data_IF_150266343823
#
_entry.id   IF_150266343823
#
_cell.length_a   1.000
_cell.length_b   1.000
_cell.length_c   1.000
_cell.angle_alpha   90.00
_cell.angle_beta   90.00
_cell.angle_gamma   90.00
#
_symmetry.space_group_name_H-M   'P 1'
#
loop_
_entity.id
_entity.type
_entity.pdbx_description
1 polymer ?
#
# COMPACT_ATOMS: atom_id res chain seq x y z
N UNK A 1 -15.32 -1.88 -16.15
CA UNK A 1 -14.55 -0.94 -17.26
C UNK A 1 -13.94 -1.50 -18.28
N UNK A 2 -15.10 -1.71 -19.10
CA UNK A 2 -14.33 -1.81 -20.73
C UNK A 2 -13.34 -1.12 -21.02
N UNK A 3 -12.14 -1.37 -20.57
CA UNK A 3 -10.83 -0.48 -21.28
C UNK A 3 -11.12 -0.92 -22.86
N UNK A 4 -11.19 -0.51 -23.63
CA UNK A 4 -11.34 -0.82 -25.28
C UNK A 4 -9.65 -0.74 -25.14
N UNK A 5 -8.61 -1.67 -25.33
CA UNK A 5 -7.28 -1.84 -25.28
C UNK A 5 -6.93 -2.29 -26.70
N UNK A 6 -6.31 -2.22 -27.58
CA UNK A 6 -5.82 -2.57 -28.28
C UNK A 6 -4.51 -3.82 -28.14
N UNK A 7 -4.18 -4.36 -28.92
CA UNK A 7 -2.30 -4.83 -28.40
C UNK A 7 -1.58 -3.84 -28.33
N UNK A 8 -0.79 -4.19 -27.16
CA UNK A 8 1.05 -3.70 -27.21
C UNK A 8 -0.12 -2.18 -26.31
N UNK A 9 -1.51 -1.65 -26.16
CA UNK A 9 -1.27 -0.27 -25.84
C UNK A 9 -1.48 0.04 -24.12
N UNK A 10 -1.19 -1.52 -23.35
CA UNK A 10 -0.73 -0.93 -21.80
C UNK A 10 0.22 -1.44 -21.50
N UNK A 11 1.45 -0.53 -21.30
CA UNK A 11 2.63 -0.39 -20.39
C UNK A 11 2.67 -1.11 -18.66
N UNK A 12 2.56 -2.22 -18.55
CA UNK A 12 2.86 -2.60 -16.81
C UNK A 12 4.43 -2.70 -16.46
N UNK A 13 5.21 -1.95 -15.33
CA UNK A 13 6.44 -1.98 -15.37
C UNK A 13 6.19 -2.57 -14.13
N UNK A 14 6.91 -3.45 -14.19
CA UNK A 14 7.38 -4.58 -12.79
C UNK A 14 5.60 -5.74 -12.72
N UNK A 15 5.79 -6.36 -12.00
CA UNK A 15 4.12 -7.34 -11.79
C UNK A 15 4.40 -8.07 -10.53
N UNK A 16 3.77 -8.35 -9.12
CA UNK A 16 3.36 -9.05 -8.59
C UNK A 16 2.35 -10.07 -9.24
N UNK A 17 2.47 -11.43 -8.62
CA UNK A 17 1.32 -12.46 -9.37
C UNK A 17 -0.16 -12.11 -9.28
N UNK A 18 -0.33 -11.03 -7.83
CA UNK A 18 -1.83 -10.87 -7.74
C UNK A 18 -1.83 -9.58 -9.10
N UNK A 19 -1.08 -8.78 -9.71
CA UNK A 19 -1.40 -8.53 -10.58
C UNK A 19 -1.05 -8.92 -12.07
N UNK A 20 -0.19 -9.97 -12.12
CA UNK A 20 -0.36 -10.75 -13.03
C UNK A 20 -1.77 -11.65 -13.15
N UNK A 21 -2.53 -11.86 -11.95
CA UNK A 21 -3.60 -12.70 -12.32
C UNK A 21 -4.90 -11.58 -12.86
N UNK A 22 -4.70 -10.75 -12.02
CA UNK A 22 -5.84 -9.05 -12.07
C UNK A 22 -5.91 -8.90 -13.80
N UNK A 23 -4.39 -8.55 -14.35
CA UNK A 23 -4.18 -8.53 -15.66
C UNK A 23 -5.04 -9.28 -16.44
N UNK A 24 -4.76 -11.04 -15.64
CA UNK A 24 -5.36 -11.96 -16.72
C UNK A 24 -6.75 -12.20 -17.32
N UNK A 25 -7.45 -11.87 -15.95
CA UNK A 25 -9.06 -11.72 -16.05
C UNK A 25 -9.80 -10.55 -16.17
N UNK A 26 -9.19 -9.68 -15.77
CA UNK A 26 -9.64 -7.83 -16.33
C UNK A 26 -9.24 -7.56 -18.07
N UNK A 27 -8.10 -7.86 -18.19
CA UNK A 27 -7.79 -7.35 -19.90
C UNK A 27 -7.61 -8.19 -20.94
N UNK A 28 -8.34 -7.39 -21.93
CA UNK A 28 -7.98 -8.04 -23.49
C UNK A 28 -6.81 -8.95 -23.93
N UNK A 29 -6.89 -10.21 -24.45
CA UNK A 29 -5.29 -10.63 -24.59
C UNK A 29 -4.57 -9.75 -25.56
N UNK A 30 -3.68 -10.01 -24.88
CA UNK A 30 -2.57 -9.00 -25.80
C UNK A 30 -2.21 -7.91 -25.71
N UNK A 31 -3.04 -6.71 -24.51
CA UNK A 31 -3.33 -5.84 -24.51
C UNK A 31 -2.12 -5.07 -23.80
N UNK A 32 -1.27 -5.81 -23.06
CA UNK A 32 -0.33 -5.60 -22.24
C UNK A 32 1.07 -6.08 -22.49
N UNK A 33 1.81 -4.53 -22.66
CA UNK A 33 3.72 -5.11 -22.53
C UNK A 33 3.88 -4.71 -20.51
N UNK A 34 4.81 -6.28 -20.24
CA UNK A 34 5.06 -6.34 -18.50
C UNK A 34 6.93 -5.58 -19.54
N UNK A 35 7.12 -4.65 -18.59
CA UNK A 35 8.88 -4.04 -18.32
C UNK A 35 9.21 -4.61 -17.29
N UNK A 36 10.16 -5.50 -17.22
CA UNK A 36 10.22 -6.41 -15.81
C UNK A 36 11.92 -6.23 -15.79
N UNK A 37 12.50 -6.03 -14.74
CA UNK A 37 14.15 -6.64 -14.82
C UNK A 37 14.59 -7.77 -15.22
N UNK A 38 15.72 -7.73 -15.12
CA UNK A 38 16.48 -8.92 -16.10
C UNK A 38 17.05 -10.46 -15.15
N UNK A 39 17.24 -9.89 -14.09
CA UNK A 39 17.93 -10.60 -12.84
C UNK A 39 15.66 -11.13 -12.01
N UNK A 40 14.79 -10.16 -12.26
CA UNK A 40 13.86 -10.94 -11.71
C UNK A 40 12.81 -11.78 -12.78
N UNK A 41 12.80 -11.56 -14.14
CA UNK A 41 12.26 -12.17 -15.26
C UNK A 41 13.16 -13.54 -15.02
N UNK A 42 14.42 -14.08 -14.62
CA UNK A 42 15.69 -15.03 -14.61
C UNK A 42 14.67 -16.08 -13.60
N UNK A 43 14.75 -15.44 -12.12
CA UNK A 43 14.53 -15.98 -11.00
C UNK A 43 13.57 -16.15 -10.79
N UNK A 44 12.01 -15.93 -11.15
CA UNK A 44 10.38 -15.89 -11.39
C UNK A 44 10.45 -16.99 -12.29
N UNK A 45 10.78 -17.28 -13.44
CA UNK A 45 10.55 -17.41 -14.30
C UNK A 45 9.42 -17.63 -15.00
N UNK A 46 9.84 -15.68 -15.09
CA UNK A 46 8.11 -15.32 -15.73
C UNK A 46 7.83 -15.61 -17.18
N UNK A 47 8.87 -15.93 -17.71
CA UNK A 47 8.54 -16.25 -19.23
C UNK A 47 7.74 -17.63 -19.15
N UNK A 48 7.77 -18.19 -18.43
CA UNK A 48 6.58 -19.43 -17.91
C UNK A 48 5.06 -19.09 -17.68
N UNK A 49 5.41 -18.31 -16.52
CA UNK A 49 4.14 -17.41 -15.90
C UNK A 49 3.61 -16.79 -16.52
N UNK A 50 3.87 -15.34 -17.56
CA UNK A 50 3.57 -14.96 -18.38
C UNK A 50 2.52 -15.65 -19.64
N UNK A 51 2.59 -16.74 -19.50
CA UNK A 51 2.03 -17.50 -21.07
C UNK A 51 1.03 -18.06 -20.52
N UNK A 52 0.85 -17.77 -19.07
CA UNK A 52 -0.77 -18.35 -18.42
C UNK A 52 -1.51 -17.26 -18.97
N UNK A 53 -0.91 -15.78 -18.70
CA UNK A 53 -1.67 -14.94 -18.64
C UNK A 53 -1.76 -14.05 -19.94
N UNK A 54 -2.92 -14.73 -20.85
CA UNK A 54 -3.33 -13.84 -22.06
C UNK A 54 -3.33 -12.43 -22.20
N UNK A 55 -3.37 -11.76 -21.56
CA UNK A 55 -3.47 -10.41 -21.52
C UNK A 55 -2.07 -9.62 -21.96
N UNK A 56 -0.81 -10.68 -21.39
CA UNK A 56 0.41 -10.05 -21.53
C UNK A 56 0.91 -10.52 -22.66
N UNK A 57 1.48 -9.81 -23.62
CA UNK A 57 1.43 -10.27 -25.13
C UNK A 57 3.05 -10.70 -25.24
N UNK A 58 4.11 -9.59 -24.64
CA UNK A 58 5.87 -9.97 -24.34
C UNK A 58 6.21 -9.35 -22.82
N UNK A 59 7.17 -9.76 -23.04
CA UNK A 59 8.15 -9.20 -21.51
C UNK A 59 9.36 -8.53 -21.90
N UNK A 60 9.47 -7.54 -21.96
CA UNK A 60 10.56 -6.79 -22.17
C UNK A 60 11.55 -6.42 -21.10
N UNK A 61 12.67 -6.91 -20.64
CA UNK A 61 13.82 -6.75 -20.12
C UNK A 61 14.57 -5.31 -19.91
N UNK A 62 14.51 -4.71 -18.95
CA UNK A 62 14.90 -3.66 -18.49
C UNK A 62 14.97 -3.23 -16.90
N UNK A 63 16.18 -2.85 -16.56
CA UNK A 63 16.16 -1.86 -15.49
C UNK A 63 15.73 -0.64 -14.81
N UNK A 64 14.55 -0.82 -14.02
CA UNK A 64 14.11 0.27 -13.31
C UNK A 64 14.25 0.38 -12.23
N UNK A 65 14.48 -0.66 -11.32
CA UNK A 65 14.63 -0.30 -9.72
C UNK A 65 15.25 0.59 -9.13
N UNK A 66 16.38 0.84 -10.04
CA UNK A 66 17.62 1.95 -9.38
C UNK A 66 18.37 2.61 -10.32
N UNK A 67 17.18 2.90 -11.69
CA UNK A 67 16.95 4.02 -12.20
C UNK A 67 16.91 4.10 -13.68
N UNK A 68 15.34 3.76 -14.39
CA UNK A 68 15.04 3.95 -15.68
C UNK A 68 15.93 4.55 -17.04
N UNK A 69 16.55 3.97 -18.09
CA UNK A 69 16.89 5.28 -18.76
C UNK A 69 15.94 4.75 -20.03
N UNK A 70 14.76 5.86 -19.87
CA UNK A 70 13.68 5.87 -20.56
C UNK A 70 14.34 5.92 -21.86
N UNK A 71 14.78 6.70 -22.44
CA UNK A 71 14.92 7.15 -23.72
C UNK A 71 15.63 5.68 -24.72
N UNK A 72 16.62 4.94 -23.99
CA UNK A 72 17.25 4.14 -24.26
C UNK A 72 16.31 2.68 -24.47
N UNK A 73 15.54 2.67 -23.50
CA UNK A 73 14.36 1.96 -23.32
C UNK A 73 13.69 1.98 -24.81
N UNK A 74 12.95 3.27 -25.05
CA UNK A 74 12.23 3.56 -26.54
C UNK A 74 13.16 3.45 -27.53
N UNK A 75 14.01 3.52 -28.02
CA UNK A 75 15.21 3.41 -28.91
C UNK A 75 15.27 1.77 -29.02
N UNK A 76 15.17 1.13 -28.28
CA UNK A 76 15.31 -0.56 -28.26
C UNK A 76 13.87 -0.95 -28.32
N UNK A 77 13.21 -0.33 -28.28
CA UNK A 77 11.74 -0.81 -28.13
C UNK A 77 10.26 -0.23 -28.64
N UNK A 78 10.50 0.33 -29.71
CA UNK A 78 9.93 1.63 -30.32
C UNK A 78 8.69 1.16 -30.29
N UNK A 79 7.97 0.28 -30.36
CA UNK A 79 6.74 -0.18 -30.10
C UNK A 79 5.91 0.25 -28.70
N UNK A 80 7.24 0.16 -27.91
CA UNK A 80 6.41 0.75 -26.69
C UNK A 80 5.70 2.26 -26.70
N UNK A 81 6.25 3.29 -27.73
CA UNK A 81 5.44 4.13 -27.96
C UNK A 81 3.82 4.56 -28.29
N UNK A 82 3.71 3.16 -28.91
CA UNK A 82 1.76 2.70 -29.00
C UNK A 82 1.24 3.17 -27.47
N UNK A 83 1.40 2.77 -26.51
CA UNK A 83 0.93 2.56 -25.33
C UNK A 83 0.26 3.97 -25.04
N UNK A 84 -1.14 4.14 -24.39
CA UNK A 84 -2.49 4.93 -24.42
C UNK A 84 -2.21 4.65 -22.78
N UNK A 85 -1.44 4.08 -22.10
CA UNK A 85 -1.25 4.10 -20.34
C UNK A 85 -0.64 2.84 -20.11
N UNK A 86 0.05 3.51 -18.91
CA UNK A 86 1.35 3.11 -18.10
C UNK A 86 1.46 3.38 -16.44
N UNK A 87 1.55 2.20 -15.98
CA UNK A 87 1.14 1.74 -14.58
C UNK A 87 2.46 1.53 -14.16
N UNK A 88 2.34 1.33 -12.73
CA UNK A 88 3.21 0.76 -11.59
C UNK A 88 2.44 -0.36 -11.41
N UNK A 89 3.18 -1.75 -11.76
CA UNK A 89 2.53 -3.16 -11.36
C UNK A 89 3.10 -3.49 -9.71
N UNK A 90 3.62 -2.80 -9.21
CA UNK A 90 4.55 -2.76 -8.01
C UNK A 90 5.38 -1.60 -7.83
N UNK A 91 5.49 -1.04 -5.95
CA UNK A 91 5.84 -0.48 -5.42
C UNK A 91 7.37 -0.13 -6.17
N UNK A 92 8.39 -0.47 -6.52
CA UNK A 92 9.48 -0.04 -7.01
C UNK A 92 10.03 0.40 -8.54
N UNK A 93 8.58 0.13 -8.80
CA UNK A 93 7.76 0.53 -10.64
C UNK A 93 7.52 1.89 -10.53
N UNK A 94 7.09 2.55 -9.09
CA UNK A 94 6.39 3.75 -9.18
C UNK A 94 7.50 5.10 -9.88
N UNK A 95 8.29 4.97 -9.75
CA UNK A 95 9.38 5.90 -10.56
C UNK A 95 9.34 5.96 -11.94
N UNK A 96 9.57 4.37 -11.88
CA UNK A 96 10.08 4.19 -13.69
C UNK A 96 8.50 4.80 -14.41
N UNK A 97 7.84 3.99 -13.95
CA UNK A 97 6.53 3.84 -14.85
C UNK A 97 6.09 5.45 -14.59
N UNK A 98 6.10 6.62 -13.86
CA UNK A 98 6.06 7.83 -13.93
C UNK A 98 6.71 7.88 -15.16
N UNK A 99 8.50 8.15 -15.22
CA UNK A 99 9.01 8.87 -16.05
C UNK A 99 8.83 8.69 -17.45
N UNK A 100 8.35 6.97 -17.66
CA UNK A 100 8.12 6.49 -18.90
C UNK A 100 6.69 6.96 -19.58
N UNK A 101 5.89 7.38 -18.10
CA UNK A 101 4.27 7.93 -18.64
C UNK A 101 4.61 8.98 -19.29
N UNK A 102 6.00 10.44 -18.16
CA UNK A 102 5.89 11.53 -18.92
C UNK A 102 6.57 11.47 -20.54
N UNK A 103 7.40 10.55 -20.47
CA UNK A 103 8.12 10.62 -21.74
C UNK A 103 6.88 10.38 -22.67
N UNK A 104 6.27 10.13 -22.85
CA UNK A 104 5.04 9.49 -23.57
C UNK A 104 4.40 10.26 -23.83
N UNK A 105 4.40 11.45 -22.73
CA UNK A 105 2.99 12.60 -23.10
C UNK A 105 1.58 11.77 -22.28
N UNK A 106 2.01 10.20 -21.49
CA UNK A 106 0.32 10.06 -20.91
C UNK A 106 0.38 10.51 -19.43
N UNK A 107 -0.78 10.38 -19.11
CA UNK A 107 -1.37 10.55 -17.85
C UNK A 107 -0.60 9.80 -16.27
N UNK A 108 -0.11 10.29 -15.73
CA UNK A 108 0.33 9.52 -14.58
C UNK A 108 0.67 9.91 -13.59
N UNK A 109 1.26 10.03 -12.04
CA UNK A 109 1.52 10.50 -10.77
C UNK A 109 2.01 11.41 -11.19
N UNK A 110 3.20 11.81 -12.09
CA UNK A 110 4.36 12.93 -11.97
C UNK A 110 5.47 12.42 -11.78
N UNK A 111 6.49 12.74 -12.07
CA UNK A 111 7.92 12.33 -11.67
C UNK A 111 8.15 12.36 -10.17
N UNK A 112 8.06 13.60 -9.98
CA UNK A 112 8.13 14.21 -8.57
C UNK A 112 7.41 13.63 -7.50
N UNK A 113 5.96 13.64 -7.70
CA UNK A 113 5.16 13.24 -6.81
C UNK A 113 5.53 11.31 -6.61
N UNK A 114 5.71 10.96 -7.65
CA UNK A 114 6.26 9.32 -7.49
C UNK A 114 7.59 9.34 -6.35
N UNK A 115 8.30 10.36 -7.18
CA UNK A 115 9.79 10.21 -6.12
C UNK A 115 9.70 10.01 -4.36
N UNK A 116 8.66 11.27 -4.17
CA UNK A 116 8.52 11.56 -3.01
C UNK A 116 7.72 10.66 -1.93
N UNK A 117 6.63 9.69 -2.83
CA UNK A 117 6.05 9.09 -2.16
C UNK A 117 7.00 7.72 -2.15
N UNK A 118 7.40 7.26 -2.97
CA UNK A 118 8.41 6.18 -3.08
C UNK A 118 9.86 6.25 -1.98
N UNK A 119 9.89 7.56 -1.21
CA UNK A 119 10.94 7.64 -0.08
C UNK A 119 10.27 8.48 1.21
N UNK A 120 10.30 7.74 2.33
CA UNK A 120 9.39 7.81 3.31
C UNK A 120 10.01 8.93 4.06
N UNK A 121 11.09 9.39 3.77
CA UNK A 121 12.18 10.42 4.48
C UNK A 121 11.84 11.80 3.44
N UNK A 122 11.33 11.84 2.17
CA UNK A 122 11.10 13.18 1.15
C UNK A 122 10.04 13.25 1.59
N UNK A 123 9.03 12.44 1.71
CA UNK A 123 7.20 12.31 2.56
C UNK A 123 7.46 13.03 3.60
N UNK A 124 8.21 12.71 4.89
CA UNK A 124 7.95 13.26 5.66
C UNK A 124 8.75 14.93 5.64
N UNK A 125 9.59 14.91 4.91
CA UNK A 125 10.09 16.62 4.26
C UNK A 125 9.17 17.64 3.76
N UNK A 126 8.35 16.74 2.70
CA UNK A 126 7.43 17.12 2.51
C UNK A 126 5.90 17.50 3.45
N UNK A 127 5.31 16.54 3.98
CA UNK A 127 4.55 16.79 4.83
C UNK A 127 4.74 17.71 6.26
N UNK A 128 5.84 18.34 6.61
CA UNK A 128 6.87 19.20 7.30
C UNK A 128 6.19 20.59 6.72
N UNK A 129 6.83 20.51 5.18
CA UNK A 129 6.74 21.72 4.40
C UNK A 129 5.61 22.20 4.15
N UNK A 130 4.45 21.01 4.47
CA UNK A 130 2.98 21.41 3.78
C UNK A 130 2.08 21.81 5.10
N UNK A 131 2.77 21.70 6.07
CA UNK A 131 1.86 21.83 8.15
C UNK A 131 1.60 20.98 8.11
N UNK A 132 1.45 19.59 7.79
CA UNK A 132 0.53 18.75 8.43
C UNK A 132 1.49 17.97 9.33
N UNK A 133 0.71 17.30 10.45
CA UNK A 133 1.40 16.34 11.37
C UNK A 133 2.19 15.37 11.08
N UNK A 134 3.42 15.58 11.53
CA UNK A 134 4.53 14.28 11.40
C UNK A 134 4.73 13.79 12.98
N UNK A 135 5.24 12.92 12.99
CA UNK A 135 6.06 12.29 14.04
C UNK A 135 7.64 13.17 13.93
N UNK A 136 8.25 13.01 14.91
CA UNK A 136 9.49 13.65 14.93
C UNK A 136 10.61 12.69 14.28
N UNK A 137 11.23 12.62 13.42
CA UNK A 137 12.13 11.91 12.49
C UNK A 137 13.39 12.71 12.12
N UNK A 138 14.04 11.59 11.83
CA UNK A 138 15.99 12.08 11.34
C UNK A 138 16.00 11.14 10.59
N UNK A 139 16.89 11.10 9.51
CA UNK A 139 17.87 10.17 8.35
C UNK A 139 19.43 9.79 9.36
N UNK A 140 19.46 8.59 9.73
CA UNK A 140 20.72 8.48 10.73
C UNK A 140 21.64 7.37 9.68
N UNK A 141 22.84 7.32 10.40
CA UNK A 141 23.98 6.63 9.38
C UNK A 141 24.41 5.67 10.93
N UNK A 142 23.91 5.26 11.53
CA UNK A 142 24.50 4.36 12.67
C UNK A 142 23.76 4.50 13.65
N UNK A 143 23.66 3.03 14.19
CA UNK A 143 22.75 2.42 15.71
C UNK A 143 23.18 3.17 16.90
N UNK A 144 24.31 4.07 17.49
CA UNK A 144 24.78 5.25 17.95
C UNK A 144 23.80 6.37 17.81
N UNK A 145 23.38 6.64 16.50
CA UNK A 145 22.84 8.26 16.19
C UNK A 145 21.18 7.80 16.64
N UNK A 146 20.72 6.65 16.14
CA UNK A 146 19.61 6.00 16.54
C UNK A 146 18.90 5.64 17.80
N UNK A 147 20.33 5.48 18.44
CA UNK A 147 19.68 5.19 20.61
C UNK A 147 19.82 6.29 20.77
N UNK A 148 20.91 7.13 20.64
CA UNK A 148 20.16 9.15 21.24
C UNK A 148 18.97 9.64 20.42
N UNK A 149 18.16 8.97 19.54
CA UNK A 149 16.88 9.88 19.35
C UNK A 149 16.03 8.72 19.95
N UNK A 150 15.87 7.80 20.05
CA UNK A 150 15.16 6.97 21.11
C UNK A 150 15.37 7.21 22.49
N UNK A 151 16.48 7.38 23.12
CA UNK A 151 16.82 7.92 24.67
C UNK A 151 15.95 9.96 24.82
N UNK A 152 16.15 10.29 23.68
CA UNK A 152 15.51 11.91 23.53
C UNK A 152 14.14 12.20 23.79
N UNK A 153 13.19 10.36 23.01
CA UNK A 153 11.97 10.59 22.59
C UNK A 153 11.33 9.33 23.80
N UNK A 154 11.84 8.88 24.74
CA UNK A 154 11.46 8.26 25.84
C UNK A 154 11.74 6.56 25.70
N UNK A 155 12.68 6.35 25.42
CA UNK A 155 13.06 5.52 24.93
C UNK A 155 11.98 4.25 23.85
N UNK A 156 11.22 5.14 22.76
CA UNK A 156 10.83 4.45 22.07
C UNK A 156 10.98 5.21 21.16
N UNK A 157 10.99 3.97 19.64
CA UNK A 157 11.27 4.48 18.34
C UNK A 157 11.01 3.77 17.46
N UNK A 158 11.06 4.37 15.69
CA UNK A 158 10.63 2.93 14.98
C UNK A 158 11.84 2.95 14.14
N UNK A 159 12.22 2.19 14.03
CA UNK A 159 13.35 1.97 12.70
C UNK A 159 12.72 1.72 10.94
N UNK A 160 12.95 2.24 10.48
CA UNK A 160 12.74 1.99 8.86
C UNK A 160 13.27 2.15 7.76
N UNK A 161 13.56 1.34 6.74
CA UNK A 161 14.00 1.53 5.45
C UNK A 161 13.47 2.97 4.90
N UNK A 162 14.11 3.83 4.29
CA UNK A 162 13.61 5.13 3.66
C UNK A 162 12.68 4.53 2.03
N UNK A 163 13.30 3.35 1.05
CA UNK A 163 12.51 2.61 0.09
C UNK A 163 12.72 1.41 0.81
N UNK A 164 11.62 0.84 1.00
CA UNK A 164 11.13 -0.34 0.93
C UNK A 164 9.43 -0.20 1.06
N UNK A 165 9.14 -1.84 0.77
CA UNK A 165 7.06 -1.95 0.81
C UNK A 165 7.08 -2.98 1.95
N UNK A 166 5.76 -3.45 2.22
CA UNK A 166 5.65 -4.69 2.83
C UNK A 166 6.37 -4.60 4.36
N UNK A 167 6.04 -3.62 5.30
CA UNK A 167 6.72 -3.64 6.43
C UNK A 167 8.19 -3.87 6.51
N UNK A 168 8.82 -4.64 5.01
CA UNK A 168 9.66 -4.78 5.47
C UNK A 168 10.93 -3.39 5.64
N UNK A 169 11.55 -4.77 6.92
CA UNK A 169 12.83 -4.00 7.86
C UNK A 169 12.10 -2.73 8.66
N UNK A 170 10.77 -2.51 8.49
CA UNK A 170 10.26 -1.48 9.66
C UNK A 170 10.46 -2.79 11.43
N UNK A 171 10.88 -1.91 11.77
CA UNK A 171 10.76 -2.10 13.47
C UNK A 171 10.50 -1.47 14.51
N UNK A 172 9.74 -1.70 15.12
CA UNK A 172 9.30 -1.17 16.34
C UNK A 172 10.25 -1.23 17.48
N UNK A 173 11.17 -0.53 17.95
CA UNK A 173 11.35 -0.44 19.27
C UNK A 173 10.72 0.04 20.45
N UNK A 174 10.83 -1.01 21.29
CA UNK A 174 10.50 -0.53 22.88
C UNK A 174 11.37 -0.31 23.53
N UNK A 175 12.66 -0.65 23.45
CA UNK A 175 14.43 -0.63 24.29
C UNK A 175 15.60 0.07 23.71
N UNK A 176 15.86 0.84 23.52
CA UNK A 176 16.55 0.88 22.54
C UNK A 176 17.99 0.48 23.25
N UNK A 177 18.14 -0.91 23.72
CA UNK A 177 19.52 -1.18 23.80
C UNK A 177 19.12 -2.60 23.21
N UNK A 178 18.07 -2.78 21.84
CA UNK A 178 17.37 -3.65 21.02
C UNK A 178 18.23 -3.05 19.58
N UNK A 179 18.50 -1.62 19.51
CA UNK A 179 18.87 -0.68 18.21
C UNK A 179 19.96 -1.37 17.80
N UNK A 180 20.83 -1.71 18.23
CA UNK A 180 22.33 -2.53 17.30
C UNK A 180 22.12 -3.58 16.72
N UNK A 181 21.08 -4.45 17.20
CA UNK A 181 20.60 -5.97 16.73
C UNK A 181 19.42 -5.60 15.50
N UNK A 182 18.66 -4.28 15.79
CA UNK A 182 17.59 -3.95 15.03
C UNK A 182 18.13 -3.34 14.06
N UNK A 183 19.07 -3.03 13.67
CA UNK A 183 19.92 -2.15 13.13
C UNK A 183 20.25 -2.92 11.02
N UNK A 184 20.53 -4.17 11.29
CA UNK A 184 21.15 -4.68 10.26
C UNK A 184 20.30 -5.28 9.67
N UNK A 185 18.49 -5.28 10.59
CA UNK A 185 17.82 -5.87 9.56
C UNK A 185 16.93 -4.77 9.02
N UNK A 186 17.11 -3.90 9.59
CA UNK A 186 16.57 -2.23 8.61
C UNK A 186 17.26 -1.30 7.49
N UNK A 187 18.78 -1.78 7.85
CA UNK A 187 19.52 -0.94 6.88
C UNK A 187 19.66 -2.04 5.93
N UNK A 188 19.69 -3.23 6.23
CA UNK A 188 20.14 -4.30 5.02
C UNK A 188 18.81 -5.30 5.04
N UNK A 189 17.53 -4.84 4.46
CA UNK A 189 16.83 -5.94 4.65
C UNK A 189 16.15 -6.76 3.35
N UNK A 190 16.41 -7.88 3.90
CA UNK A 190 16.30 -9.15 2.41
C UNK A 190 15.54 -8.69 1.44
N UNK A 191 16.12 -9.25 0.18
CA UNK A 191 15.16 -8.74 -1.18
C UNK A 191 14.18 -9.50 -0.76
N UNK A 192 12.56 -9.03 -1.36
CA UNK A 192 11.72 -9.83 -1.98
C UNK A 192 11.94 -9.97 -3.12
N UNK A 193 11.50 -11.59 -3.33
CA UNK A 193 11.35 -12.16 -4.66
C UNK A 193 11.46 -10.83 -6.13
N UNK A 194 10.44 -10.09 -5.87
CA UNK A 194 10.08 -9.14 -6.71
C UNK A 194 11.27 -7.79 -7.26
N UNK A 195 12.31 -7.93 -5.69
CA UNK A 195 13.61 -6.98 -5.69
C UNK A 195 14.66 -7.56 -6.48
N UNK A 196 15.02 -6.26 -7.56
CA UNK A 196 16.45 -6.50 -8.01
C UNK A 196 17.73 -7.41 -6.98
N UNK A 197 18.69 -7.83 -7.60
CA UNK A 197 19.62 -8.38 -6.76
C UNK A 197 20.78 -7.63 -6.78
N UNK A 198 20.57 -6.21 -7.80
CA UNK A 198 21.57 -5.20 -7.50
C UNK A 198 21.65 -4.39 -6.27
N UNK A 199 20.45 -4.45 -5.62
CA UNK A 199 20.25 -3.83 -4.21
C UNK A 199 19.65 -2.70 -4.59
N UNK A 200 19.05 -2.56 -3.61
CA UNK A 200 18.07 -1.02 -3.41
C UNK A 200 18.88 -0.23 -2.39
N UNK A 201 18.79 1.23 -3.64
CA UNK A 201 19.31 2.19 -2.48
C UNK A 201 18.56 2.23 -1.01
N UNK A 202 18.89 2.51 0.03
CA UNK A 202 17.72 2.77 1.58
C UNK A 202 18.90 3.35 2.17
N UNK A 203 18.39 4.25 2.44
CA UNK A 203 18.69 4.86 4.14
C UNK A 203 18.10 4.62 5.47
N UNK A 204 18.36 4.66 6.32
CA UNK A 204 17.51 4.36 7.75
C UNK A 204 16.86 5.32 8.26
N UNK A 205 15.76 5.54 8.33
CA UNK A 205 14.37 6.97 8.96
C UNK A 205 14.10 6.24 10.45
N UNK A 206 15.08 7.33 11.56
CA UNK A 206 13.99 6.93 13.14
C UNK A 206 12.84 7.68 13.02
N UNK A 207 11.94 7.34 13.84
CA UNK A 207 11.14 8.32 13.72
C UNK A 207 10.34 8.01 15.46
N UNK A 208 9.61 8.72 16.04
CA UNK A 208 9.29 8.88 17.43
C UNK A 208 7.89 7.78 17.17
N UNK A 209 7.75 6.49 18.12
CA UNK A 209 6.49 6.10 18.08
C UNK A 209 5.66 6.96 18.21
N UNK A 210 4.78 6.78 17.30
CA UNK A 210 2.78 7.21 17.37
C UNK A 210 2.38 6.17 18.44
N UNK A 211 1.48 6.12 18.85
CA UNK A 211 0.63 5.08 19.59
C UNK A 211 -1.14 6.08 19.25
N UNK A 212 -1.70 4.66 18.61
CA UNK A 212 -3.32 5.28 18.24
C UNK A 212 -3.43 4.13 17.47
N UNK A 213 -4.40 4.26 17.05
CA UNK A 213 -5.34 3.06 16.10
C UNK A 213 -4.55 3.76 14.63
N UNK A 214 -4.33 2.45 13.79
CA UNK A 214 -3.70 3.38 12.46
C UNK A 214 -5.29 2.87 11.38
N UNK A 215 -5.33 4.19 10.16
CA UNK A 215 -5.91 3.79 9.23
C UNK A 215 -5.36 4.07 7.83
N UNK A 216 -5.83 3.49 6.75
CA UNK A 216 -5.63 3.82 5.55
C UNK A 216 -5.96 5.05 4.51
N UNK A 217 -6.21 5.86 3.72
CA UNK A 217 -6.66 6.25 2.92
C UNK A 217 -6.22 6.55 1.59
N UNK A 218 -7.35 5.70 0.65
CA UNK A 218 -6.96 5.75 -0.85
C UNK A 218 -7.99 6.73 -1.24
N UNK A 219 -7.16 7.45 -1.89
CA UNK A 219 -7.54 8.31 -3.67
C UNK A 219 -7.11 7.85 -4.57
N UNK A 220 -8.03 7.97 -5.05
CA UNK A 220 -8.52 7.93 -7.04
C UNK A 220 -8.34 9.69 -7.69
N UNK A 221 -7.27 9.61 -8.10
CA UNK A 221 -7.00 11.36 -8.53
C UNK A 221 -6.92 11.46 -9.74
N UNK A 222 -7.52 12.22 -10.70
CA UNK A 222 -7.55 12.46 -12.20
C UNK A 222 -7.09 14.29 -12.42
N UNK A 223 -6.13 14.78 -13.13
CA UNK A 223 -5.87 15.76 -13.62
C UNK A 223 -5.94 16.81 -11.96
N UNK A 224 -5.01 16.06 -11.30
CA UNK A 224 -4.63 16.63 -9.28
C UNK A 224 -6.04 16.74 -8.82
N UNK A 225 -7.32 16.78 -9.10
CA UNK A 225 -8.33 16.52 -8.58
C UNK A 225 -8.83 15.04 -8.01
N UNK A 226 -9.34 15.31 -6.65
CA UNK A 226 -9.46 13.64 -6.12
C UNK A 226 -10.66 13.12 -6.49
N UNK A 227 -11.00 12.40 -7.34
CA UNK A 227 -12.61 11.94 -8.06
C UNK A 227 -13.03 10.46 -6.65
N UNK A 228 -12.09 10.12 -6.25
CA UNK A 228 -12.47 9.09 -5.19
C UNK A 228 -11.50 9.43 -4.05
N UNK A 229 -12.58 9.18 -2.92
CA UNK A 229 -11.64 8.98 -1.31
C UNK A 229 -12.10 8.04 -0.17
N UNK A 230 -11.75 7.22 0.13
CA UNK A 230 -11.74 6.14 1.07
C UNK A 230 -11.28 5.97 2.18
N UNK A 231 -11.75 5.82 3.59
CA UNK A 231 -10.91 5.71 4.87
C UNK A 231 -10.68 4.02 4.84
N UNK A 232 -10.05 3.58 5.51
CA UNK A 232 -9.89 2.15 5.97
C UNK A 232 -9.39 1.76 7.10
N UNK A 233 -9.62 1.12 8.11
CA UNK A 233 -9.42 0.38 9.44
C UNK A 233 -8.31 -0.57 9.22
N UNK A 234 -7.49 -0.31 9.91
CA UNK A 234 -6.31 -1.62 9.79
C UNK A 234 -6.02 -2.45 11.38
N UNK A 235 -6.09 -3.56 10.98
CA UNK A 235 -5.74 -4.14 12.39
C UNK A 235 -4.33 -4.71 12.44
N UNK A 236 -3.77 -4.31 13.44
CA UNK A 236 -2.55 -4.51 13.49
C UNK A 236 -2.50 -5.79 14.78
N UNK A 237 -1.44 -6.77 14.26
CA UNK A 237 -1.15 -7.41 15.40
C UNK A 237 0.09 -6.48 16.29
N UNK A 238 -0.23 -6.97 17.64
CA UNK A 238 0.78 -6.39 18.41
C UNK A 238 2.44 -7.18 18.35
N UNK A 239 2.94 -6.31 18.64
CA UNK A 239 4.59 -6.56 18.61
C UNK A 239 5.47 -5.94 18.18
N UNK A 240 6.78 -6.33 17.67
CA UNK A 240 8.21 -5.78 17.28
C UNK A 240 7.58 -4.90 15.62
N UNK A 241 6.87 -6.37 14.83
CA UNK A 241 6.87 -5.83 13.54
C UNK A 241 5.11 -5.85 13.41
N UNK A 242 5.22 -4.28 13.10
CA UNK A 242 3.32 -4.28 12.59
C UNK A 242 3.30 -5.16 12.02
N UNK A 243 2.68 -6.31 11.61
CA UNK A 243 1.58 -6.90 10.68
C UNK A 243 0.00 -6.96 11.07
N UNK A 244 -0.35 -6.38 9.46
CA UNK A 244 -1.82 -6.43 9.64
C UNK A 244 -2.43 -7.87 9.43
N UNK A 245 -3.20 -7.64 10.10
CA UNK A 245 -4.16 -9.12 10.48
C UNK A 245 -5.77 -8.54 9.86
N UNK A 246 -6.03 -7.50 8.84
CA UNK A 246 -7.55 -7.27 8.27
C UNK A 246 -8.09 -6.15 8.55
N UNK A 247 -8.77 -5.56 7.91
CA UNK A 247 -9.31 -4.25 7.34
C UNK A 247 -10.56 -4.37 7.58
N UNK A 248 -11.28 -2.98 8.06
CA UNK A 248 -12.60 -2.93 7.51
C UNK A 248 -12.79 -1.62 6.90
N UNK A 249 -13.62 -1.67 5.54
CA UNK A 249 -13.71 -0.74 4.90
C UNK A 249 -15.23 -0.41 4.31
N UNK A 250 -15.60 0.87 4.51
CA UNK A 250 -15.50 2.07 4.87
C UNK A 250 -15.27 1.60 6.39
N UNK A 251 -13.61 2.31 7.07
CA UNK A 251 -13.50 2.81 8.40
C UNK A 251 -15.22 3.02 9.46
N UNK A 252 -15.16 1.99 10.33
CA UNK A 252 -16.33 2.45 11.37
C UNK A 252 -15.88 3.96 12.27
N UNK A 253 -15.19 5.08 11.70
CA UNK A 253 -15.42 6.23 12.18
C UNK A 253 -16.45 7.16 12.13
N UNK A 254 -16.48 8.07 13.29
CA UNK A 254 -17.30 9.13 12.52
C UNK A 254 -17.36 10.01 10.90
N UNK A 255 -18.03 10.31 10.52
CA UNK A 255 -18.37 11.35 9.30
C UNK A 255 -16.76 12.33 9.58
N UNK A 256 -17.22 13.07 10.70
CA UNK A 256 -16.29 14.45 10.59
C UNK A 256 -14.83 13.54 11.04
N UNK A 257 -14.56 12.77 11.05
CA UNK A 257 -12.88 12.01 11.13
C UNK A 257 -12.58 10.97 10.22
N UNK A 258 -13.74 10.68 9.71
CA UNK A 258 -13.25 9.99 8.07
C UNK A 258 -12.94 11.37 7.09
N UNK A 259 -13.72 12.31 7.34
CA UNK A 259 -13.36 13.58 6.46
C UNK A 259 -12.07 14.08 6.65
N UNK A 260 -12.07 14.26 7.91
CA UNK A 260 -10.33 15.03 8.28
C UNK A 260 -9.29 14.15 7.93
N UNK A 261 -9.32 12.69 7.90
CA UNK A 261 -8.35 11.44 6.97
C UNK A 261 -7.99 12.32 5.72
N UNK A 262 -9.16 12.28 5.33
CA UNK A 262 -9.71 12.57 4.04
C UNK A 262 -8.72 13.69 2.93
N UNK A 263 -9.18 14.68 3.92
CA UNK A 263 -8.66 15.99 4.01
C UNK A 263 -7.01 16.34 3.80
N UNK A 264 -6.84 15.59 4.90
CA UNK A 264 -5.33 15.75 5.36
C UNK A 264 -4.40 14.70 4.02
N UNK A 265 -5.18 13.71 3.54
CA UNK A 265 -4.82 13.00 2.49
C UNK A 265 -4.18 13.37 1.17
N UNK A 266 -5.57 14.61 1.29
CA UNK A 266 -5.67 15.05 -0.32
C UNK A 266 -5.20 16.19 -0.16
N UNK A 267 -4.49 16.86 1.16
CA UNK A 267 -3.65 17.82 0.88
C UNK A 267 -2.01 17.77 0.71
N UNK A 268 -1.88 16.06 1.25
CA UNK A 268 -0.09 15.70 1.06
C UNK A 268 -0.03 15.48 -0.65
N UNK A 269 -1.43 14.35 -1.15
CA UNK A 269 -1.26 14.24 -2.57
C UNK A 269 -1.02 15.85 -3.50
N UNK A 270 -2.15 16.79 -2.80
CA UNK A 270 -1.97 18.02 -3.73
C UNK A 270 -0.57 19.08 -3.32
N UNK A 271 -0.15 18.53 -2.48
CA UNK A 271 1.45 19.15 -2.01
C UNK A 271 2.62 18.34 -3.06
N UNK A 272 2.28 17.18 -3.01
CA UNK A 272 3.21 16.70 -4.00
C UNK A 272 3.15 16.53 -5.10
N UNK A 273 2.15 17.40 -5.57
CA UNK A 273 1.80 17.55 -6.94
C UNK A 273 1.40 16.38 -7.88
N UNK A 274 0.56 15.73 -6.91
CA UNK A 274 0.25 14.20 -7.53
C UNK A 274 -0.88 14.53 -8.35
N UNK A 275 -0.73 13.97 -9.95
CA UNK A 275 -1.81 14.25 -11.22
C UNK A 275 -2.75 13.40 -11.36
N UNK A 276 -2.18 12.33 -11.69
CA UNK A 276 -3.14 11.26 -11.92
C UNK A 276 -2.59 9.56 -11.38
N UNK A 277 -3.81 8.60 -10.57
CA UNK A 277 -3.61 7.91 -10.68
C UNK A 277 -3.95 7.33 -9.07
N UNK A 278 -3.62 6.49 -8.19
CA UNK A 278 -3.93 5.94 -6.95
C UNK A 278 -2.87 6.17 -5.74
N UNK A 279 -3.42 6.81 -4.65
CA UNK A 279 -2.63 6.51 -3.78
C UNK A 279 -2.89 6.45 -2.25
N UNK A 280 -2.41 5.65 -1.98
CA UNK A 280 -2.82 4.61 -0.56
C UNK A 280 -1.69 5.60 0.80
N UNK A 281 -2.47 5.65 1.53
CA UNK A 281 -1.48 6.45 2.57
C UNK A 281 -2.18 6.16 4.13
N UNK A 282 -1.18 5.94 5.03
CA UNK A 282 -1.54 5.41 6.36
C UNK A 282 -1.14 6.46 6.98
N UNK A 283 -1.86 6.32 8.26
CA UNK A 283 -2.35 7.58 9.45
C UNK A 283 -2.61 7.00 10.72
N UNK A 284 -2.21 7.26 11.69
CA UNK A 284 -2.24 7.38 12.83
C UNK A 284 -3.10 8.51 13.39
N UNK A 285 -3.75 7.74 14.41
CA UNK A 285 -4.93 8.66 14.91
C UNK A 285 -4.60 9.20 16.60
N UNK A 286 -3.78 9.79 16.91
CA UNK A 286 -3.89 10.44 18.39
C UNK A 286 -4.96 9.90 19.03
N UNK A 287 -5.03 9.66 19.86
CA UNK A 287 -6.26 9.71 21.14
C UNK A 287 -6.21 10.85 21.89
N UNK A 288 -7.04 11.65 21.63
CA UNK A 288 -7.14 12.92 22.66
C UNK A 288 -6.97 12.52 24.17
N UNK A 289 -6.31 13.45 24.69
CA UNK A 289 -6.37 13.63 26.34
C UNK A 289 -7.56 14.41 26.20
N UNK A 290 -7.71 14.57 27.96
CA UNK A 290 -9.27 15.03 28.07
C UNK A 290 -9.31 16.76 27.47
N UNK A 291 -8.89 17.34 27.24
CA UNK A 291 -8.67 18.79 26.81
C UNK A 291 -8.64 19.01 25.63
N UNK A 292 -9.29 19.66 24.59
CA UNK A 292 -9.82 20.31 23.39
C UNK A 292 -9.97 19.35 22.21
N UNK A 293 -11.25 19.62 21.63
CA UNK A 293 -11.91 19.53 20.48
C UNK A 293 -11.25 20.00 19.19
N UNK A 294 -10.23 18.61 18.33
CA UNK A 294 -9.99 18.91 17.34
C UNK A 294 -9.16 17.34 16.89
N UNK A 295 -9.11 17.00 15.43
CA UNK A 295 -8.31 15.76 15.18
C UNK A 295 -7.22 16.94 14.74
N UNK A 296 -5.92 16.71 16.21
CA UNK A 296 -4.79 17.01 15.54
C UNK A 296 -4.07 15.51 15.45
N UNK A 297 -2.97 15.57 14.40
CA UNK A 297 -2.57 14.93 14.36
C UNK A 297 -2.36 13.18 13.45
N UNK A 298 -3.37 13.01 12.66
CA UNK A 298 -3.00 12.19 11.73
C UNK A 298 -1.44 12.34 10.87
N UNK A 299 -0.63 11.60 11.46
CA UNK A 299 0.74 11.71 10.19
C UNK A 299 0.74 10.44 9.53
N UNK A 300 1.11 11.33 8.31
CA UNK A 300 1.56 10.00 7.39
C UNK A 300 2.58 8.89 7.57
N UNK A 301 2.17 7.42 7.83
CA UNK A 301 2.89 6.48 7.88
C UNK A 301 3.88 6.52 6.24
N UNK A 302 4.60 6.07 5.63
CA UNK A 302 5.25 5.86 4.66
C UNK A 302 4.83 4.00 4.66
N UNK A 303 4.12 4.55 3.00
CA UNK A 303 4.08 3.48 2.52
C UNK A 303 4.15 2.27 2.69
N UNK A 304 3.28 1.23 2.51
CA UNK A 304 2.89 0.25 1.96
C UNK A 304 2.17 0.07 0.89
N UNK A 305 2.81 0.22 0.26
CA UNK A 305 1.84 0.21 -1.92
C UNK A 305 1.59 -1.31 -1.98
N UNK A 306 1.08 -2.28 -1.16
CA UNK A 306 0.46 -3.11 -1.70
C UNK A 306 -1.02 -2.44 -2.63
N UNK A 307 -0.08 -2.04 -3.62
CA UNK A 307 -1.62 -1.78 -4.62
C UNK A 307 -2.28 -3.15 -4.77
N UNK A 308 -3.53 -3.69 -3.86
CA UNK A 308 -3.89 -5.07 -4.18
C UNK A 308 -5.05 -4.42 -5.21
N UNK A 309 -4.88 -4.59 -6.18
CA UNK A 309 -5.69 -3.66 -7.68
C UNK A 309 -6.80 -4.84 -7.64
N UNK A 310 -6.62 -6.33 -6.89
CA UNK A 310 -8.15 -7.20 -6.66
C UNK A 310 -9.05 -6.51 -6.11
N UNK A 311 -9.69 -5.85 -5.13
CA UNK A 311 -10.25 -5.53 -4.29
C UNK A 311 -10.78 -4.64 -5.26
N UNK A 312 -10.77 -3.75 -5.87
CA UNK A 312 -11.45 -2.14 -6.23
C UNK A 312 -12.08 -2.80 -7.72
N UNK A 313 -13.13 -3.51 -7.58
CA UNK A 313 -14.46 -3.54 -8.97
C UNK A 313 -14.99 -2.13 -8.90
N UNK A 314 -14.10 -0.94 -9.72
CA UNK A 314 -14.44 0.51 -9.66
C UNK A 314 -15.13 0.15 -11.29
N UNK A 315 -16.48 0.12 -11.15
CA UNK A 315 -17.08 0.11 -12.57
C UNK A 315 -17.65 1.65 -12.71
N UNK A 316 -16.33 2.02 -13.63
CA UNK A 316 -16.40 4.07 -13.98
C UNK A 316 -17.03 3.61 -14.84
N UNK A 317 -18.75 3.93 -14.84
CA UNK A 317 -19.31 4.16 -15.75
C UNK A 317 -18.78 5.80 -16.56
N UNK A 318 -18.68 5.59 -17.91
CA UNK A 318 -18.24 6.69 -18.84
C UNK A 318 -19.36 8.04 -18.55
N UNK A 319 -18.57 9.24 -18.46
CA UNK A 319 -19.13 10.81 -18.59
C UNK A 319 -19.46 11.35 -16.70
N UNK A 320 -18.63 11.23 -16.71
CA UNK A 320 -18.55 13.05 -15.91
C UNK A 320 -18.67 13.94 -16.92
N UNK A 321 -20.38 14.87 -16.96
CA UNK A 321 -19.80 16.14 -17.82
C UNK A 321 -18.92 17.07 -17.25
N UNK A 322 -18.38 17.70 -17.54
CA UNK A 322 -17.74 19.28 -17.16
C UNK A 322 -18.33 19.87 -16.64
N UNK A 323 -18.46 20.01 -15.41
CA UNK A 323 -18.86 20.85 -14.62
C UNK A 323 -20.15 20.43 -13.59
N UNK A 324 -19.75 19.25 -13.00
CA UNK A 324 -20.06 19.04 -11.69
C UNK A 324 -19.62 19.33 -10.53
N UNK A 325 -19.33 20.78 -10.01
CA UNK A 325 -18.87 21.32 -8.34
C UNK A 325 -19.50 20.34 -7.78
N UNK A 326 -18.64 19.71 -6.48
CA UNK A 326 -19.34 19.42 -5.28
C UNK A 326 -20.29 20.22 -4.45
N UNK A 327 -21.92 19.91 -4.89
CA UNK A 327 -22.74 20.36 -4.13
C UNK A 327 -22.29 20.33 -2.59
N UNK A 328 -22.38 20.97 -1.82
CA UNK A 328 -22.20 20.91 -0.47
C UNK A 328 -23.77 21.17 -0.05
N UNK A 329 -23.92 19.49 0.37
CA UNK A 329 -25.62 19.80 0.65
C UNK A 329 -25.81 20.36 2.36
N UNK A 330 -26.52 21.49 1.79
CA UNK A 330 -26.78 22.89 3.14
C UNK A 330 -27.89 21.81 3.86
N UNK A 331 -28.29 22.03 4.65
CA UNK A 331 -29.51 21.60 5.23
C UNK A 331 -30.65 22.37 5.29
N UNK A 332 -31.91 21.38 5.07
CA UNK A 332 -33.17 22.12 4.60
C UNK A 332 -34.26 21.13 5.21
N UNK A 333 -34.62 21.32 6.75
CA UNK A 333 -35.66 20.88 7.03
C UNK A 333 -37.04 21.21 6.76
N UNK A 334 -38.09 20.08 6.70
CA UNK A 334 -39.27 20.39 6.21
C UNK A 334 -40.13 19.30 6.29
N UNK A 335 -40.82 19.26 7.30
CA UNK A 335 -41.86 18.07 7.37
C UNK A 335 -42.93 17.78 6.72
N UNK A 336 -43.97 16.55 6.17
CA UNK A 336 -45.31 16.39 6.95
C UNK A 336 -45.60 15.38 5.98
N UNK A 337 -45.67 14.53 6.52
CA UNK A 337 -47.22 13.22 6.72
C UNK A 337 -47.45 12.35 5.85
N UNK A 338 -47.52 10.99 6.14
CA UNK A 338 -48.65 10.26 6.22
C UNK A 338 -48.54 8.80 5.33
N UNK A 339 -49.08 7.99 5.68
CA UNK A 339 -49.50 6.99 4.69
C UNK A 339 -48.84 5.25 5.17
N UNK A 340 -49.34 4.68 6.07
CA UNK A 340 -49.61 3.63 6.02
C UNK A 340 -49.41 2.40 5.68
N UNK A 341 -49.04 1.44 5.60
CA UNK A 341 -49.18 0.22 4.75
C UNK A 341 -48.32 -0.86 5.59
N UNK A 342 -49.14 -1.90 6.26
CA UNK A 342 -48.44 -3.14 7.28
C UNK A 342 -48.21 -4.28 5.94
N UNK A 343 -46.96 -4.94 6.53
CA UNK A 343 -46.87 -6.23 6.02
C UNK A 343 -47.11 -7.25 7.12
N UNK A 344 -47.38 -8.30 7.00
CA UNK A 344 -47.32 -9.25 8.17
C UNK A 344 -45.77 -10.49 8.36
N UNK A 345 -45.77 -10.28 9.69
CA UNK A 345 -44.42 -11.48 9.94
C UNK A 345 -45.35 -12.64 9.89
N UNK A 346 -44.46 -13.84 9.81
CA UNK A 346 -44.72 -15.23 9.31
C UNK A 346 -43.78 -16.15 10.41
N UNK A 347 -44.08 -17.13 11.44
CA UNK A 347 -43.37 -17.32 12.42
C UNK A 347 -42.26 -18.46 12.29
N UNK A 348 -41.44 -18.47 13.23
CA UNK A 348 -40.46 -19.61 13.40
C UNK A 348 -41.21 -20.64 13.65
N UNK A 349 -40.49 -22.17 13.07
CA UNK A 349 -40.87 -23.32 13.41
C UNK A 349 -39.67 -23.82 14.32
N UNK A 350 -39.93 -24.59 15.25
CA UNK A 350 -38.64 -25.32 16.29
C UNK A 350 -38.76 -26.58 15.36
N UNK A 351 -38.14 -26.79 15.53
CA UNK A 351 -37.19 -28.61 15.31
C UNK A 351 -36.45 -29.39 16.17
N UNK A 352 -36.82 -29.67 17.22
CA UNK A 352 -36.07 -30.11 18.53
C UNK A 352 -35.44 -31.79 17.71
N UNK A 353 -34.50 -31.82 17.53
CA UNK A 353 -34.05 -33.11 18.13
C UNK A 353 -32.44 -33.41 18.70
N UNK A 354 -32.57 -34.07 20.11
CA UNK A 354 -31.60 -34.47 20.69
C UNK A 354 -30.79 -35.82 20.05
N UNK A 355 -29.66 -35.56 21.15
CA UNK A 355 -28.99 -37.15 21.50
C UNK A 355 -28.05 -37.77 20.64
N UNK A 356 -26.48 -37.80 20.69
CA UNK A 356 -25.86 -38.45 21.65
C UNK A 356 -24.45 -38.42 22.38
N UNK A 357 -24.50 -38.51 23.00
CA UNK A 357 -22.61 -38.40 23.42
C UNK A 357 -21.75 -39.63 23.25
N UNK A 358 -20.54 -39.34 23.79
CA UNK A 358 -19.42 -40.03 23.14
C UNK A 358 -19.10 -41.33 23.66
N UNK A 359 -18.65 -42.49 23.47
CA UNK A 359 -17.63 -42.72 23.98
C UNK A 359 -15.77 -42.72 23.23
N UNK A 360 -14.88 -42.98 24.29
CA UNK A 360 -14.63 -43.66 25.23
C UNK A 360 -12.72 -43.66 24.99
N UNK A 361 -12.01 -43.61 26.09
CA UNK A 361 -10.48 -43.40 25.96
C UNK A 361 -9.90 -44.76 26.04
N UNK A 362 -8.53 -44.76 25.71
CA UNK A 362 -7.24 -45.61 26.40
C UNK A 362 -6.44 -45.33 24.72
N UNK A 363 -4.99 -46.04 25.26
CA UNK A 363 -3.96 -46.00 26.10
C UNK A 363 -2.89 -45.45 25.74
N UNK A 364 -2.17 -45.50 27.13
CA UNK A 364 -0.86 -44.80 27.01
C UNK A 364 0.13 -46.11 26.72
N UNK A 365 1.31 -45.89 26.38
CA UNK A 365 2.58 -46.66 26.72
C UNK A 365 3.73 -45.97 26.17
N UNK A 366 4.73 -45.04 26.58
CA UNK A 366 5.91 -45.25 27.47
C UNK A 366 6.82 -45.55 26.61
N UNK A 367 8.19 -44.85 26.14
CA UNK A 367 9.05 -44.79 26.23
C UNK A 367 9.72 -46.12 26.67
N UNK A 368 11.09 -46.12 25.85
CA UNK A 368 12.70 -45.75 26.43
C UNK A 368 13.98 -45.66 25.84
N UNK A 369 14.80 -45.00 26.27
CA UNK A 369 16.08 -45.68 26.29
C UNK A 369 17.21 -45.26 25.49
N UNK A 370 18.06 -44.39 26.19
CA UNK A 370 19.40 -43.81 26.21
C UNK A 370 20.59 -45.06 25.50
N UNK A 371 21.08 -44.01 24.63
CA UNK A 371 22.91 -44.37 24.64
C UNK A 371 23.47 -43.20 24.23
N UNK A 372 24.23 -42.65 24.13
CA UNK A 372 25.80 -42.58 24.64
C UNK A 372 26.67 -42.89 23.32
N UNK A 373 27.81 -42.48 23.12
CA UNK A 373 29.36 -42.53 22.44
C UNK A 373 29.33 -41.81 21.26
N UNK A 374 30.58 -41.48 21.11
CA UNK A 374 31.14 -40.48 21.37
C UNK A 374 32.71 -40.88 20.33
N UNK A 375 33.28 -39.14 20.42
CA UNK A 375 34.78 -39.84 19.70
C UNK A 375 35.56 -39.05 17.85
N UNK A 376 35.82 -38.22 18.60
CA UNK A 376 36.91 -37.53 17.72
C UNK A 376 36.78 -36.51 16.82
#
# INVERSE_FOLDING_TARGET
VDLDLGRDEMVVVGASLGVLRWLGEQLPPGSVVLVEEPDVIRRRGLAGLVAEVPAVSRVVPAEYQTGLAVNALLDREPGLAAARLVLPGLEYAVGAAARLAERLGLPGAGVEAADIFSDKHRMRLLADAAGLANPAYELVDSPAQATALADRWGGRCVLKPTRRSGSLGVQLIADPAEIARAWAVTAEPEPTVEATERGLPTGVLVEQTLVGPEYSVELLVADGEPIFANVTDKRLLGGRFPVETGHTVPAALPETDRRALRDVAIRLAGAAGFRTGVVHSEWDRRRRGADAGGVRGAAARGHDHRADLGGLRVRLRRRVPAGAGWATAGAAGGADRGGGGGVPARPARHGDRRGRGPPGAAGARRAPGAARRGGR
#
